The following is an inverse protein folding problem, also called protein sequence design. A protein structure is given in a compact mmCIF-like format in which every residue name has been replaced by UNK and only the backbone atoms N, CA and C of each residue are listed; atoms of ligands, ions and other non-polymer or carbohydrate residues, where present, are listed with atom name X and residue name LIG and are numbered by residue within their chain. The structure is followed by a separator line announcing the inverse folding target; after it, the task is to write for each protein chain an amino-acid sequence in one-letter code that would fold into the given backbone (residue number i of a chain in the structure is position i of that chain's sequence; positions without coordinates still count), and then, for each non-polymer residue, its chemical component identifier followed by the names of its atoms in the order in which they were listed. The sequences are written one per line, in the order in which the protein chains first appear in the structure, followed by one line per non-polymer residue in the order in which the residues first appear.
data_IF_949468208184
#
_entry.id   IF_949468208184
#
_cell.length_a   1.000
_cell.length_b   1.000
_cell.length_c   1.000
_cell.angle_alpha   90.00
_cell.angle_beta   90.00
_cell.angle_gamma   90.00
#
_symmetry.space_group_name_H-M   'P 1'
#
loop_
_entity.id
_entity.type
_entity.pdbx_description
1 polymer ?
#
# COMPACT_ATOMS: atom_id res chain seq x y z
N UNK A 1 27.13 -5.60 35.98
CA UNK A 1 26.04 -4.95 35.79
C UNK A 1 25.68 -5.67 34.56
N UNK A 2 24.64 -6.23 34.65
CA UNK A 2 24.63 -7.51 33.51
C UNK A 2 23.14 -5.98 32.54
N UNK A 3 23.27 -5.79 31.33
CA UNK A 3 22.52 -4.92 30.93
C UNK A 3 21.75 -6.19 29.87
N UNK A 4 20.34 -6.50 29.77
CA UNK A 4 19.22 -7.21 29.25
C UNK A 4 18.88 -6.30 27.63
N UNK A 5 19.14 -6.86 26.70
CA UNK A 5 18.76 -6.15 25.85
C UNK A 5 16.71 -6.69 25.46
N UNK A 6 16.04 -6.11 25.45
CA UNK A 6 14.44 -6.51 25.40
C UNK A 6 14.38 -7.00 23.94
N UNK A 7 13.20 -8.41 23.66
CA UNK A 7 13.24 -8.93 22.52
C UNK A 7 12.08 -7.71 21.70
N UNK A 8 12.32 -8.33 20.42
CA UNK A 8 11.67 -7.56 18.96
C UNK A 8 10.04 -8.52 19.63
N UNK A 9 9.22 -7.73 19.99
CA UNK A 9 7.57 -7.52 20.33
C UNK A 9 6.88 -7.47 18.96
N UNK A 10 6.41 -8.50 18.26
CA UNK A 10 5.45 -8.49 17.33
C UNK A 10 4.52 -7.63 17.70
N UNK A 11 3.74 -6.64 17.09
CA UNK A 11 2.75 -5.48 17.42
C UNK A 11 1.93 -6.37 17.01
N UNK A 12 0.46 -6.70 18.12
CA UNK A 12 -0.78 -7.45 17.57
C UNK A 12 -1.44 -6.18 17.15
N UNK A 13 -2.01 -6.09 15.94
CA UNK A 13 -3.45 -4.98 15.21
C UNK A 13 -4.54 -5.03 16.29
N UNK A 14 -5.09 -4.06 16.14
CA UNK A 14 -6.45 -4.02 16.91
C UNK A 14 -8.01 -4.91 15.68
N UNK A 15 -8.24 -5.89 16.34
CA UNK A 15 -9.04 -6.07 15.64
C UNK A 15 -10.40 -5.60 15.45
N UNK A 16 -11.25 -5.07 15.20
CA UNK A 16 -12.08 -4.94 14.69
C UNK A 16 -13.58 -6.21 15.21
N UNK A 17 -13.75 -6.39 15.61
CA UNK A 17 -14.77 -7.99 15.60
C UNK A 17 -16.33 -7.79 15.39
N UNK A 18 -16.76 -7.61 14.13
CA UNK A 18 -18.48 -8.20 14.06
C UNK A 18 -18.33 -9.63 14.15
N UNK A 19 -19.37 -10.27 14.68
CA UNK A 19 -19.57 -11.99 14.74
C UNK A 19 -19.50 -12.08 13.38
N UNK A 20 -18.30 -12.85 13.09
CA UNK A 20 -18.41 -13.42 11.15
C UNK A 20 -17.21 -12.82 10.51
N UNK A 21 -17.18 -11.46 10.23
CA UNK A 21 -16.32 -10.74 10.12
C UNK A 21 -14.93 -10.00 10.71
N UNK A 22 -13.76 -9.98 9.96
CA UNK A 22 -12.77 -9.50 10.72
C UNK A 22 -11.98 -8.03 9.57
N UNK A 23 -11.55 -7.21 9.75
CA UNK A 23 -10.71 -6.32 9.28
C UNK A 23 -9.46 -6.49 9.36
N UNK A 24 -8.59 -6.16 8.23
CA UNK A 24 -7.27 -5.92 8.33
C UNK A 24 -7.05 -4.31 7.90
N UNK A 25 -6.55 -3.81 8.67
CA UNK A 25 -6.06 -2.31 8.33
C UNK A 25 -4.86 -2.60 7.51
N UNK A 26 -4.75 -1.54 6.21
CA UNK A 26 -3.39 -2.16 5.49
C UNK A 26 -2.88 -0.17 5.81
N UNK A 27 -2.14 0.65 6.83
CA UNK A 27 -2.08 1.74 7.29
C UNK A 27 -0.48 1.85 7.55
N UNK A 28 0.18 0.68 7.26
CA UNK A 28 1.51 0.41 7.86
C UNK A 28 2.64 -0.25 6.76
N UNK A 29 3.77 0.25 7.52
CA UNK A 29 4.95 -0.77 6.26
C UNK A 29 4.63 0.39 4.67
N UNK A 30 3.97 0.87 4.27
CA UNK A 30 4.28 1.79 3.06
C UNK A 30 5.05 2.13 2.95
N UNK A 31 5.89 1.89 1.44
CA UNK A 31 6.62 2.66 0.91
C UNK A 31 6.06 3.63 -0.68
N UNK A 32 6.69 4.62 -1.16
CA UNK A 32 6.53 5.16 -2.48
C UNK A 32 7.69 5.24 -3.30
N UNK A 33 7.46 5.33 -4.20
CA UNK A 33 8.82 5.85 -5.55
C UNK A 33 8.16 6.03 -6.70
N UNK A 34 9.00 7.42 -7.07
CA UNK A 34 8.58 8.04 -8.50
C UNK A 34 9.03 7.25 -9.83
N UNK A 35 8.36 7.29 -11.01
CA UNK A 35 8.84 7.05 -12.41
C UNK A 35 8.64 7.37 -13.53
N UNK A 36 9.47 7.07 -14.10
CA UNK A 36 9.31 7.65 -15.61
C UNK A 36 7.53 7.12 -16.18
N UNK A 37 7.32 8.10 -16.30
CA UNK A 37 5.28 7.72 -17.55
C UNK A 37 5.46 6.58 -17.77
N UNK A 38 4.54 5.52 -17.61
CA UNK A 38 4.53 4.05 -18.23
C UNK A 38 6.31 3.40 -18.56
N UNK A 39 6.92 3.85 -17.21
CA UNK A 39 8.39 2.94 -17.45
C UNK A 39 7.74 1.49 -17.47
N UNK A 40 7.13 1.20 -16.62
CA UNK A 40 6.79 0.35 -15.54
C UNK A 40 5.21 -0.39 -15.71
N UNK A 41 5.07 -1.47 -16.79
CA UNK A 41 3.29 -1.94 -16.65
C UNK A 41 2.98 -2.69 -15.60
N UNK A 42 3.97 -2.94 -14.60
CA UNK A 42 3.30 -3.64 -13.34
C UNK A 42 4.34 -3.54 -12.53
N UNK A 43 4.46 -4.33 -11.04
CA UNK A 43 5.16 -4.39 -9.87
C UNK A 43 6.29 -4.98 -10.30
N UNK A 44 6.55 -6.28 -11.13
CA UNK A 44 7.52 -6.78 -11.37
C UNK A 44 8.57 -6.27 -11.87
N UNK A 45 8.64 -5.08 -12.37
CA UNK A 45 9.63 -4.31 -12.71
C UNK A 45 10.38 -3.07 -12.47
N UNK A 46 9.85 -3.02 -10.90
CA UNK A 46 9.62 -1.53 -9.75
C UNK A 46 10.59 -2.45 -8.52
N UNK A 47 11.78 -3.18 -8.58
CA UNK A 47 12.06 -3.81 -7.79
C UNK A 47 13.33 -2.60 -6.95
N UNK A 48 13.93 -1.67 -8.17
CA UNK A 48 15.18 -1.34 -8.39
C UNK A 48 14.63 0.67 -8.14
N UNK A 49 13.77 0.65 -7.64
CA UNK A 49 13.09 2.22 -7.71
C UNK A 49 13.35 2.23 -6.30
N UNK A 50 13.64 3.68 -6.04
CA UNK A 50 14.35 4.66 -5.33
C UNK A 50 13.27 4.33 -4.04
N UNK A 51 13.04 3.27 -3.32
CA UNK A 51 11.67 3.56 -2.24
C UNK A 51 12.36 4.31 -1.18
N UNK A 52 11.37 4.92 -0.40
CA UNK A 52 10.87 5.85 0.35
C UNK A 52 9.90 5.35 1.33
N UNK A 53 10.09 5.93 2.87
CA UNK A 53 8.82 5.87 3.70
C UNK A 53 7.46 6.28 3.29
N UNK A 54 6.18 5.74 3.42
CA UNK A 54 5.10 6.35 2.75
C UNK A 54 4.47 6.36 4.12
N UNK A 55 3.40 7.00 4.20
CA UNK A 55 2.08 6.79 5.19
C UNK A 55 0.63 6.62 4.67
N UNK A 56 0.07 5.76 4.83
CA UNK A 56 -1.27 5.85 4.14
C UNK A 56 -2.59 6.01 5.39
N UNK A 57 -3.40 6.58 5.25
CA UNK A 57 -3.38 7.56 4.21
C UNK A 57 -2.53 8.61 4.03
N UNK A 58 -2.20 9.30 2.83
CA UNK A 58 -0.94 10.28 2.69
C UNK A 58 -0.89 10.13 1.14
N UNK A 59 0.76 11.21 1.04
CA UNK A 59 0.52 11.68 -0.32
C UNK A 59 1.86 11.52 -0.71
N UNK A 60 2.16 11.67 -2.60
CA UNK A 60 3.65 11.10 -2.22
C UNK A 60 4.47 12.27 -2.11
N UNK A 61 3.99 13.63 -2.25
CA UNK A 61 4.29 14.62 -1.80
C UNK A 61 4.79 14.91 -0.29
N UNK A 62 3.87 14.27 0.74
CA UNK A 62 4.46 14.00 1.76
C UNK A 62 5.37 12.87 2.40
N UNK A 63 5.41 11.82 1.48
CA UNK A 63 6.62 11.06 1.80
C UNK A 63 7.62 11.22 1.13
N UNK A 64 7.56 12.21 -0.09
CA UNK A 64 9.45 12.83 0.07
C UNK A 64 9.28 14.34 1.09
N UNK A 65 8.42 14.85 1.50
CA UNK A 65 8.93 15.75 2.69
C UNK A 65 9.49 15.23 4.23
N UNK A 66 8.79 13.67 4.19
CA UNK A 66 9.45 12.97 5.06
C UNK A 66 10.93 12.51 4.88
N UNK A 67 10.99 12.11 3.55
CA UNK A 67 12.53 11.88 3.60
C UNK A 67 13.55 12.75 2.89
N UNK A 68 12.97 14.14 3.18
CA UNK A 68 14.08 15.05 3.39
C UNK A 68 14.19 15.05 1.91
N UNK A 69 13.47 14.74 0.74
CA UNK A 69 14.24 14.90 -0.32
C UNK A 69 13.20 15.86 -1.10
N UNK A 70 12.60 16.73 -0.78
CA UNK A 70 11.77 17.78 -1.48
C UNK A 70 10.84 18.63 -0.39
N UNK A 71 11.40 19.91 -0.53
CA UNK A 71 10.90 21.02 0.32
C UNK A 71 9.29 21.59 -0.64
N UNK A 72 8.35 22.33 0.27
CA UNK A 72 7.46 22.95 -0.26
C UNK A 72 7.54 24.14 -0.91
N UNK A 73 7.33 24.47 -2.00
CA UNK A 73 8.08 25.69 -2.78
C UNK A 73 9.09 25.80 -3.34
N UNK A 74 9.65 24.33 -3.76
CA UNK A 74 11.09 23.73 -4.83
C UNK A 74 10.13 23.92 -5.84
N UNK A 75 10.62 24.28 -7.00
CA UNK A 75 9.74 23.58 -8.12
C UNK A 75 10.32 22.02 -8.13
N UNK A 76 8.81 21.04 -8.23
CA UNK A 76 8.94 19.91 -8.69
C UNK A 76 7.93 19.92 -9.68
N UNK A 77 7.48 19.12 -11.08
CA UNK A 77 6.07 18.71 -11.00
C UNK A 77 6.07 17.45 -11.10
N UNK A 78 5.42 16.88 -10.02
CA UNK A 78 5.30 15.51 -9.16
C UNK A 78 4.08 14.63 -10.13
N UNK A 79 3.01 15.64 -10.29
CA UNK A 79 1.44 15.05 -11.06
C UNK A 79 2.58 14.87 -12.63
N UNK A 80 3.71 14.66 -13.07
CA UNK A 80 4.41 14.54 -14.53
C UNK A 80 5.26 13.18 -14.64
N UNK A 81 4.73 12.26 -12.78
CA UNK A 81 5.19 11.47 -12.52
C UNK A 81 4.55 10.70 -12.52
N UNK A 82 4.99 8.85 -12.42
CA UNK A 82 3.81 8.21 -12.29
C UNK A 82 4.50 7.34 -10.63
N UNK A 83 3.78 7.08 -9.67
CA UNK A 83 3.76 7.38 -8.39
C UNK A 83 3.72 5.84 -7.92
N UNK A 84 4.67 5.19 -7.65
CA UNK A 84 4.31 3.78 -7.03
C UNK A 84 3.88 3.93 -5.42
N UNK A 85 2.83 2.79 -4.94
CA UNK A 85 3.19 2.77 -3.38
C UNK A 85 2.55 1.13 -3.48
N UNK A 86 3.66 0.94 -2.30
CA UNK A 86 3.46 -0.83 -1.99
C UNK A 86 3.66 -0.52 -0.73
N UNK A 87 3.11 -1.79 0.19
CA UNK A 87 3.24 -2.56 1.07
C UNK A 87 2.75 -3.79 1.27
N UNK A 88 3.37 -4.87 2.48
CA UNK A 88 3.36 -6.13 2.51
C UNK A 88 2.67 -6.52 3.70
N UNK A 89 1.61 -7.65 3.94
CA UNK A 89 0.89 -8.15 4.37
C UNK A 89 0.88 -9.80 4.96
N UNK A 90 0.13 -9.93 6.02
CA UNK A 90 0.01 -11.40 6.13
C UNK A 90 -1.42 -11.42 6.16
N UNK A 91 -1.69 -12.60 5.43
CA UNK A 91 -3.19 -12.97 5.67
C UNK A 91 -2.95 -14.59 5.20
N UNK A 92 -4.16 -15.34 5.83
CA UNK A 92 -3.87 -16.68 5.94
C UNK A 92 -5.19 -16.94 4.39
N UNK A 93 -4.64 -18.49 4.14
CA UNK A 93 -5.58 -18.14 2.97
C UNK A 93 -6.76 -18.45 3.30
N UNK A 94 -8.09 -17.75 2.60
CA UNK A 94 -8.91 -18.07 2.58
C UNK A 94 -10.09 -19.23 2.54
N UNK A 95 -10.53 -19.60 3.43
CA UNK A 95 -11.28 -20.99 3.95
C UNK A 95 -12.57 -21.15 2.83
N UNK A 96 -12.95 -22.05 2.78
CA UNK A 96 -13.38 -22.58 1.90
C UNK A 96 -15.31 -21.90 2.41
N UNK A 97 -15.46 -21.32 1.13
CA UNK A 97 -16.76 -20.42 1.23
C UNK A 97 -16.51 -18.92 2.05
N UNK A 98 -15.60 -18.91 2.31
CA UNK A 98 -14.79 -17.48 2.88
C UNK A 98 -14.71 -16.22 1.90
N UNK A 99 -15.69 -15.32 1.95
CA UNK A 99 -15.58 -14.01 1.42
C UNK A 99 -14.43 -13.11 1.85
N UNK A 100 -13.68 -12.75 1.20
CA UNK A 100 -12.15 -11.72 1.21
C UNK A 100 -12.44 -10.98 0.78
N UNK A 101 -12.17 -9.42 1.23
CA UNK A 101 -12.34 -8.21 -0.19
C UNK A 101 -11.42 -7.16 0.14
N UNK A 102 -10.48 -6.51 -0.84
CA UNK A 102 -9.80 -5.36 -0.17
C UNK A 102 -10.72 -4.42 -0.59
N UNK A 103 -10.84 -3.37 0.33
CA UNK A 103 -11.86 -2.41 0.05
C UNK A 103 -10.68 -1.22 -0.06
N UNK A 104 -10.95 -0.35 -0.77
CA UNK A 104 -9.95 0.93 -0.83
C UNK A 104 -11.08 2.04 -1.06
N UNK A 105 -10.68 3.09 -0.40
CA UNK A 105 -11.73 4.35 0.30
C UNK A 105 -11.79 5.34 -1.07
N UNK A 106 -10.42 5.22 -1.68
CA UNK A 106 -10.34 6.67 -2.31
C UNK A 106 -8.87 6.30 -3.05
N UNK A 107 -8.39 6.33 -4.33
CA UNK A 107 -7.40 6.81 -4.67
C UNK A 107 -7.29 7.87 -5.48
N UNK A 108 -6.33 8.78 -5.54
CA UNK A 108 -5.97 10.19 -6.25
C UNK A 108 -5.32 9.57 -7.36
N UNK A 109 -5.63 10.07 -8.58
CA UNK A 109 -7.21 9.85 -9.70
C UNK A 109 -6.86 8.72 -10.49
N UNK A 110 -5.89 8.89 -11.24
CA UNK A 110 -5.61 7.53 -12.15
C UNK A 110 -4.84 6.44 -11.12
N UNK A 111 -5.35 5.46 -11.25
CA UNK A 111 -4.19 4.10 -10.05
C UNK A 111 -4.82 2.62 -10.78
N UNK A 112 -3.62 1.78 -10.98
CA UNK A 112 -3.57 0.38 -11.02
C UNK A 112 -3.37 -0.02 -9.77
N UNK A 113 -4.33 -0.70 -9.25
CA UNK A 113 -4.10 -1.60 -8.18
C UNK A 113 -3.53 -3.05 -8.10
N UNK A 114 -2.64 -3.78 -7.71
CA UNK A 114 -1.98 -4.83 -8.04
C UNK A 114 -1.73 -5.63 -6.57
N UNK A 115 -2.16 -7.36 -6.57
CA UNK A 115 -2.29 -7.92 -5.87
C UNK A 115 -1.40 -9.17 -5.94
N UNK A 116 0.14 -9.33 -5.38
CA UNK A 116 0.92 -10.79 -5.94
C UNK A 116 0.92 -10.83 -7.38
N UNK A 117 1.09 -9.38 -8.19
CA UNK A 117 1.77 -9.42 -9.68
C UNK A 117 0.28 -9.48 -10.28
N UNK A 118 -1.73 -9.89 -9.64
CA UNK A 118 -2.46 -9.34 -10.81
C UNK A 118 -2.43 -8.12 -10.57
N UNK A 119 -3.21 -7.58 -11.99
CA UNK A 119 -3.98 -6.49 -11.47
C UNK A 119 -5.80 -6.50 -11.23
N UNK A 120 -5.48 -6.59 -10.07
CA UNK A 120 -7.36 -6.01 -9.40
C UNK A 120 -8.42 -4.75 -10.08
N UNK A 121 -7.79 -3.98 -10.13
CA UNK A 121 -8.54 -2.60 -10.39
C UNK A 121 -8.02 -1.63 -11.12
N UNK A 122 -8.47 -1.00 -12.29
CA UNK A 122 -7.75 0.15 -12.85
C UNK A 122 -8.95 1.16 -12.29
N UNK A 123 -8.82 2.79 -11.82
CA UNK A 123 -9.65 3.48 -11.43
C UNK A 123 -9.21 4.79 -11.71
N UNK A 124 -9.91 5.54 -12.09
CA UNK A 124 -9.88 6.78 -13.13
C UNK A 124 -10.14 7.90 -12.12
N UNK A 125 -10.65 8.25 -10.83
CA UNK A 125 -11.45 8.73 -9.67
C UNK A 125 -10.89 8.69 -8.37
N UNK A 126 -10.87 9.85 -7.77
CA UNK A 126 -10.23 9.70 -6.60
C UNK A 126 -11.66 9.90 -5.58
N UNK A 127 -12.65 10.00 -5.69
CA UNK A 127 -14.43 9.88 -5.29
C UNK A 127 -14.44 8.48 -5.15
N UNK A 128 -14.57 7.34 -6.16
CA UNK A 128 -14.74 6.49 -5.86
C UNK A 128 -14.08 4.89 -4.99
N UNK A 129 -15.65 4.88 -4.21
CA UNK A 129 -14.45 3.64 -3.56
C UNK A 129 -14.65 2.30 -3.76
N UNK A 130 -14.26 1.25 -3.87
CA UNK A 130 -13.75 0.14 -4.29
C UNK A 130 -13.81 -1.12 -3.08
N UNK A 131 -14.68 -2.09 -3.43
CA UNK A 131 -14.36 -3.53 -3.15
C UNK A 131 -14.12 -4.10 -3.81
N UNK A 132 -12.94 -4.77 -4.03
CA UNK A 132 -12.52 -6.28 -4.66
C UNK A 132 -12.60 -7.74 -3.81
N UNK A 133 -12.92 -8.55 -4.76
CA UNK A 133 -13.11 -10.28 -4.27
C UNK A 133 -10.93 -10.90 -4.61
N UNK A 134 -10.59 -10.72 -3.11
CA UNK A 134 -9.10 -11.37 -3.35
C UNK A 134 -8.81 -12.33 -2.57
N UNK A 135 -9.80 -13.41 -2.00
CA UNK A 135 -9.93 -14.47 -1.17
C UNK A 135 -8.68 -15.35 -2.17
N UNK A 136 -9.21 -15.47 -3.40
CA UNK A 136 -7.95 -16.69 -4.35
C UNK A 136 -6.81 -16.13 -4.89
N UNK A 137 -6.32 -14.94 -4.46
CA UNK A 137 -5.41 -14.02 -4.56
C UNK A 137 -4.63 -14.27 -2.99
N UNK A 138 -5.15 -14.37 -1.87
CA UNK A 138 -4.33 -14.20 -1.14
C UNK A 138 -2.87 -15.45 -0.85
N UNK A 139 -2.18 -15.30 -0.37
CA UNK A 139 -0.81 -16.45 0.04
C UNK A 139 -0.65 -16.45 1.34
N UNK A 140 0.24 -17.74 1.85
CA UNK A 140 0.28 -17.91 2.85
C UNK A 140 1.60 -17.50 3.67
#
# INVERSE_FOLDING_TARGET
MPSHEPGSTALTLPRVRVEGDSELLLDEGWSAAPSAPGAHSGPATTADLDWIAARVPGTAAAALVAAGRWRPGEPSDLDAEDWWFRTEFRAAPAAPGEEVLLRLGGIATVAEVFLNGELLLESDSMFAAHAVAVGALLRA
#
